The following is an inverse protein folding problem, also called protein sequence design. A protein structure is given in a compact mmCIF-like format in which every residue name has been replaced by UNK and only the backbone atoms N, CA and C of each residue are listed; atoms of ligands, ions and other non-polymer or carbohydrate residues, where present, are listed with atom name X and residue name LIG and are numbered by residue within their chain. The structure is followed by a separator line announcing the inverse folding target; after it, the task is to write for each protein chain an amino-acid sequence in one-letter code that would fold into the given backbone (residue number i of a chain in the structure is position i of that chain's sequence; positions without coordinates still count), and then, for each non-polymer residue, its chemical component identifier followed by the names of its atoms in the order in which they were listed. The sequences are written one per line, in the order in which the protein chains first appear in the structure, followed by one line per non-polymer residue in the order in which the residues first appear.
data_IF_344879191111
#
_entry.id   IF_344879191111
#
_cell.length_a   1.000
_cell.length_b   1.000
_cell.length_c   1.000
_cell.angle_alpha   90.00
_cell.angle_beta   90.00
_cell.angle_gamma   90.00
#
_symmetry.space_group_name_H-M   'P 1'
#
loop_
_entity.id
_entity.type
_entity.pdbx_description
1 polymer ?
#
# COMPACT_ATOMS: atom_id res chain seq x y z
N UNK A 1 2.77 0.96 13.39
CA UNK A 1 2.56 -0.77 12.94
C UNK A 1 3.24 -0.46 11.14
N UNK A 2 1.61 0.24 10.23
CA UNK A 2 1.83 -0.20 9.31
C UNK A 2 3.36 0.44 8.44
N UNK A 3 4.23 1.50 9.27
CA UNK A 3 5.80 1.92 9.24
C UNK A 3 6.55 0.98 9.24
N UNK A 4 6.71 -0.32 9.97
CA UNK A 4 7.04 -1.31 9.90
C UNK A 4 7.02 -2.01 9.25
N UNK A 5 5.92 -2.45 8.57
CA UNK A 5 5.47 -3.18 7.55
C UNK A 5 6.09 -3.53 6.21
N UNK A 6 6.21 -1.87 5.66
CA UNK A 6 6.56 -1.04 4.91
C UNK A 6 8.12 -1.55 4.73
N UNK A 7 8.90 -1.50 5.56
CA UNK A 7 10.47 -1.84 5.93
C UNK A 7 10.43 -3.54 5.66
N UNK A 8 9.71 -4.25 5.76
CA UNK A 8 10.16 -5.77 6.05
C UNK A 8 10.84 -5.80 4.39
N UNK A 9 11.59 -6.78 4.24
CA UNK A 9 12.42 -7.12 3.01
C UNK A 9 11.05 -7.40 2.23
N UNK A 10 10.20 -8.43 2.45
CA UNK A 10 9.78 -8.37 1.01
C UNK A 10 8.64 -7.26 0.69
N UNK A 11 8.74 -6.02 1.51
CA UNK A 11 8.11 -4.65 1.10
C UNK A 11 8.80 -3.36 1.03
N UNK A 12 9.89 -3.90 0.73
CA UNK A 12 11.26 -3.34 0.70
C UNK A 12 11.40 -2.20 -0.75
N UNK A 13 10.60 -3.01 -1.91
CA UNK A 13 10.25 -2.57 -3.27
C UNK A 13 8.90 -2.22 -3.87
N UNK A 14 8.39 -0.99 -4.63
CA UNK A 14 7.40 -0.92 -4.67
C UNK A 14 6.31 -1.95 -5.77
N UNK A 15 5.78 -2.52 -5.52
CA UNK A 15 5.10 -3.63 -6.27
C UNK A 15 5.06 -3.58 -7.70
N UNK A 16 4.36 -2.47 -8.57
CA UNK A 16 4.76 -1.99 -9.85
C UNK A 16 5.77 -1.95 -10.81
N UNK A 17 6.57 -1.26 -9.94
CA UNK A 17 7.98 -0.89 -10.51
C UNK A 17 9.27 -1.27 -9.73
N UNK A 18 9.15 -2.43 -8.65
CA UNK A 18 10.14 -2.28 -7.90
C UNK A 18 11.13 -1.13 -7.18
N UNK A 19 10.91 -0.03 -7.61
CA UNK A 19 11.85 1.33 -7.02
C UNK A 19 11.83 0.92 -5.14
N UNK A 20 12.48 1.32 -4.68
CA UNK A 20 12.76 0.97 -3.47
C UNK A 20 12.52 1.81 -2.54
N UNK A 21 11.80 1.13 -1.32
CA UNK A 21 11.84 1.93 -0.13
C UNK A 21 10.34 2.94 -0.35
N UNK A 22 8.78 2.13 -0.86
CA UNK A 22 8.06 2.54 -1.09
C UNK A 22 7.24 3.56 -0.09
N UNK A 23 6.64 4.72 0.06
CA UNK A 23 5.69 5.30 1.59
C UNK A 23 4.19 5.32 1.58
N UNK A 24 3.47 4.62 0.05
CA UNK A 24 2.14 4.39 -0.73
C UNK A 24 1.78 2.80 0.03
N UNK A 25 0.61 2.95 -0.48
CA UNK A 25 -0.13 1.71 -0.25
C UNK A 25 -1.18 1.99 -0.87
N UNK A 26 -1.55 0.71 -1.16
CA UNK A 26 -2.96 0.20 -1.95
C UNK A 26 -3.56 -0.23 -0.53
N UNK A 27 -4.58 -0.08 -0.23
CA UNK A 27 -5.66 -0.85 0.75
C UNK A 27 -6.56 -2.03 0.17
N UNK A 28 -6.97 -1.71 -0.93
CA UNK A 28 -7.76 -2.60 -1.77
C UNK A 28 -7.81 -2.25 -3.24
N UNK A 29 -8.04 -3.67 -3.65
CA UNK A 29 -7.70 -3.53 -5.15
C UNK A 29 -8.68 -4.51 -5.75
N UNK A 30 -9.42 -3.56 -6.78
CA UNK A 30 -10.84 -4.48 -7.50
C UNK A 30 -11.49 -4.61 -6.19
N UNK A 31 -11.94 -4.18 -5.47
CA UNK A 31 -12.97 -4.08 -4.43
C UNK A 31 -12.25 -5.16 -3.58
N UNK A 32 -11.37 -6.02 -3.52
CA UNK A 32 -11.19 -7.17 -2.54
C UNK A 32 -9.75 -6.26 -1.54
N UNK A 33 -9.62 -6.72 0.15
CA UNK A 33 -9.23 -6.13 0.65
C UNK A 33 -7.38 -6.66 0.08
N UNK A 34 -6.72 -5.99 0.40
CA UNK A 34 -5.02 -6.08 0.07
C UNK A 34 -4.30 -5.26 0.55
N UNK A 35 -2.89 -5.34 0.77
CA UNK A 35 -1.93 -4.17 0.68
C UNK A 35 -0.82 -4.26 0.31
N UNK A 36 -0.60 -3.68 -0.64
CA UNK A 36 0.67 -3.58 -1.90
C UNK A 36 0.91 -2.09 -1.52
N UNK A 37 2.59 -2.07 -1.37
CA UNK A 37 3.36 -1.16 -1.40
C UNK A 37 3.84 -0.55 -2.36
N UNK A 38 3.49 1.00 -2.73
CA UNK A 38 3.64 1.59 -3.72
C UNK A 38 4.41 2.73 -3.42
N UNK A 39 5.32 2.77 -4.46
CA UNK A 39 6.07 4.34 -5.07
C UNK A 39 4.83 5.63 -5.20
N UNK A 40 5.58 6.54 -4.70
CA UNK A 40 5.10 8.00 -5.27
C UNK A 40 4.24 8.21 -6.39
N UNK A 41 4.75 7.83 -7.28
CA UNK A 41 4.55 8.04 -9.12
C UNK A 41 3.75 6.81 -9.35
N UNK A 42 3.89 5.46 -8.85
CA UNK A 42 2.74 4.49 -8.51
C UNK A 42 1.82 4.81 -7.81
N UNK A 43 1.53 5.46 -6.69
CA UNK A 43 0.57 5.69 -6.07
C UNK A 43 -0.65 6.84 -6.96
N UNK A 44 0.03 7.53 -7.52
CA UNK A 44 -0.12 8.46 -9.05
C UNK A 44 -1.57 7.73 -9.97
N UNK A 45 -0.78 7.17 -10.55
CA UNK A 45 -1.32 6.06 -11.60
C UNK A 45 -2.46 5.16 -10.74
N UNK A 46 -2.40 4.72 -9.77
CA UNK A 46 -3.33 4.16 -8.77
C UNK A 46 -4.62 5.18 -8.17
N UNK A 47 -4.26 6.42 -7.84
CA UNK A 47 -5.44 7.48 -7.94
C UNK A 47 -6.02 7.29 -8.88
N UNK A 48 -5.40 7.22 -10.10
CA UNK A 48 -5.83 8.07 -11.32
C UNK A 48 -7.31 6.64 -12.01
N UNK A 49 -6.66 5.39 -11.09
CA UNK A 49 -7.91 4.10 -11.47
C UNK A 49 -9.20 4.35 -10.64
N UNK A 50 -9.34 5.43 -9.95
CA UNK A 50 -10.70 5.99 -8.98
C UNK A 50 -10.49 4.66 -7.78
N UNK A 51 -11.48 5.20 -6.94
CA UNK A 51 -11.50 4.63 -5.67
C UNK A 51 -12.14 3.23 -5.21
N UNK A 52 -12.80 2.91 -6.51
CA UNK A 52 -13.98 1.97 -6.84
C UNK A 52 -12.67 0.25 -6.72
N UNK A 53 -11.41 0.93 -7.86
CA UNK A 53 -10.58 -0.27 -8.35
C UNK A 53 -9.27 -0.13 -7.23
N UNK A 54 -9.06 1.00 -6.59
CA UNK A 54 -7.59 1.09 -5.51
C UNK A 54 -7.81 2.51 -5.20
N UNK A 55 -7.34 1.70 -3.38
CA UNK A 55 -7.68 2.74 -2.32
C UNK A 55 -6.19 2.71 -1.82
N UNK A 56 -5.48 3.98 -2.88
CA UNK A 56 -4.50 4.44 -1.60
C UNK A 56 -4.20 5.35 -0.66
N UNK A 57 -3.28 4.88 -0.17
CA UNK A 57 -3.16 5.80 1.59
C UNK A 57 -1.38 5.90 1.69
N UNK A 58 -1.00 7.03 2.18
CA UNK A 58 0.23 7.23 2.81
C UNK A 58 0.67 6.28 3.92
N UNK A 59 1.92 6.02 3.89
CA UNK A 59 2.61 5.47 5.26
C UNK A 59 2.43 6.20 6.28
N UNK A 60 2.82 7.30 5.78
CA UNK A 60 3.28 8.29 6.79
C UNK A 60 2.72 9.46 7.23
N UNK A 61 1.91 9.99 6.15
CA UNK A 61 0.88 10.73 6.16
C UNK A 61 -0.78 10.82 6.34
N UNK A 62 -1.63 9.87 5.91
CA UNK A 62 -2.54 9.04 6.47
C UNK A 62 -2.75 8.51 7.60
N UNK A 63 -4.01 8.63 8.48
CA UNK A 63 -4.42 7.54 9.39
C UNK A 63 -4.38 6.53 8.92
N UNK A 64 -4.23 5.31 9.67
CA UNK A 64 -4.42 3.95 9.02
C UNK A 64 -5.48 3.57 10.65
N UNK A 65 -6.83 2.80 10.19
CA UNK A 65 -7.82 1.91 11.62
C UNK A 65 -6.96 0.68 11.47
N UNK A 66 -7.23 0.26 12.64
CA UNK A 66 -6.18 -1.06 13.25
C UNK A 66 -7.06 -2.37 12.14
N UNK A 67 -8.29 -2.28 11.96
CA UNK A 67 -8.21 -2.66 10.49
C UNK A 67 -7.73 -3.24 9.10
N UNK A 68 -7.48 -1.99 8.77
CA UNK A 68 -6.79 -1.29 8.09
C UNK A 68 -4.93 -1.88 8.18
N UNK A 69 -4.31 -1.57 9.23
CA UNK A 69 -3.07 -2.45 9.42
C UNK A 69 -3.21 -3.71 9.72
N UNK A 70 -4.28 -4.58 10.27
CA UNK A 70 -4.37 -6.21 10.03
C UNK A 70 -4.74 -6.95 8.65
N UNK A 71 -5.22 -6.08 8.51
CA UNK A 71 -5.37 -6.34 6.57
C UNK A 71 -4.04 -6.41 6.31
N UNK A 72 -3.24 -5.21 6.28
CA UNK A 72 -2.22 -5.17 5.71
C UNK A 72 -0.88 -6.35 6.37
N UNK A 73 -1.25 -6.83 7.74
CA UNK A 73 -0.54 -7.91 8.47
C UNK A 73 -0.64 -9.26 7.93
N UNK A 74 -1.82 -9.59 7.36
CA UNK A 74 -2.42 -10.99 6.92
C UNK A 74 -2.50 -11.34 5.20
N UNK A 75 -2.64 -9.79 4.50
CA UNK A 75 -2.41 -9.98 3.49
C UNK A 75 -1.56 -8.64 2.69
N UNK A 76 -0.40 -8.61 3.56
CA UNK A 76 0.30 -7.58 3.08
C UNK A 76 1.41 -8.00 2.38
N UNK A 77 2.19 -7.58 1.54
CA UNK A 77 3.10 -8.44 0.93
C UNK A 77 3.14 -7.88 -0.46
N UNK A 78 4.42 -7.45 -1.10
CA UNK A 78 4.36 -7.82 -2.58
C UNK A 78 5.03 -9.14 -3.30
#
# INVERSE_FOLDING_TARGET
RIDHLSRLPTNSTCFDCHTPSPRWASIALQGQPTCIFLCIACSGMHRSLGVAVSRVKSVDLDAWSEEQVTVAEMCGGN
#
